data_IF_778128544064
#
_entry.id   IF_778128544064
#
_cell.length_a   1.000
_cell.length_b   1.000
_cell.length_c   1.000
_cell.angle_alpha   90.00
_cell.angle_beta   90.00
_cell.angle_gamma   90.00
#
_symmetry.space_group_name_H-M   'P 1'
#
loop_
_entity.id
_entity.type
_entity.pdbx_description
1 polymer ?
#
# COMPACT_ATOMS: atom_id res chain seq x y z
N UNK A 1 4.27 0.39 13.63
CA UNK A 1 3.88 -0.45 12.57
C UNK A 1 4.65 -0.98 11.52
N UNK A 2 5.39 -2.12 11.37
CA UNK A 2 5.98 -2.44 10.23
C UNK A 2 4.60 -2.82 8.64
N UNK A 3 4.88 -1.62 8.12
CA UNK A 3 4.09 -1.90 6.69
C UNK A 3 4.57 -2.96 5.81
N UNK A 4 5.87 -2.44 5.94
CA UNK A 4 6.83 -3.40 4.78
C UNK A 4 6.93 -4.88 5.09
N UNK A 5 7.24 -5.20 6.82
CA UNK A 5 7.17 -6.50 6.59
C UNK A 5 5.53 -7.23 6.26
N UNK A 6 4.25 -6.54 6.60
CA UNK A 6 3.09 -7.51 6.39
C UNK A 6 2.83 -7.31 4.81
N UNK A 7 3.55 -6.09 4.26
CA UNK A 7 3.75 -5.90 2.66
C UNK A 7 4.42 -7.30 1.92
N UNK A 8 5.26 -7.87 2.44
CA UNK A 8 6.30 -8.91 1.95
C UNK A 8 5.25 -10.23 2.46
N UNK A 9 4.84 -10.34 3.54
CA UNK A 9 3.87 -11.95 4.14
C UNK A 9 2.95 -11.48 3.33
N UNK A 10 2.10 -10.55 2.65
CA UNK A 10 0.80 -10.58 1.74
C UNK A 10 1.20 -11.16 0.56
N UNK A 11 2.14 -10.44 0.41
CA UNK A 11 2.87 -11.29 -1.16
C UNK A 11 3.18 -12.70 -1.20
N UNK A 12 3.51 -13.55 -0.13
CA UNK A 12 4.17 -14.50 0.17
C UNK A 12 2.68 -15.76 -0.03
N UNK A 13 1.87 -15.16 0.18
CA UNK A 13 0.12 -15.96 0.43
C UNK A 13 0.08 -16.93 -0.68
N UNK A 14 -1.01 -17.87 -0.99
CA UNK A 14 -1.10 -18.54 -2.28
C UNK A 14 -2.14 -17.85 -3.11
N UNK A 15 -2.35 -16.30 -2.80
CA UNK A 15 -3.65 -15.84 -3.24
C UNK A 15 -3.37 -15.41 -4.59
N UNK A 16 -3.99 -15.62 -5.77
CA UNK A 16 -3.59 -15.54 -6.98
C UNK A 16 -3.56 -14.11 -7.17
N UNK A 17 -4.07 -12.60 -6.44
CA UNK A 17 -3.98 -11.63 -6.66
C UNK A 17 -3.93 -11.09 -5.15
N UNK A 18 -2.87 -10.13 -5.19
CA UNK A 18 -2.81 -9.15 -4.11
C UNK A 18 -2.82 -7.79 -4.58
N UNK A 19 -3.63 -7.11 -3.90
CA UNK A 19 -3.48 -5.30 -3.61
C UNK A 19 -3.29 -4.92 -2.51
N UNK A 20 -2.56 -3.97 -2.63
CA UNK A 20 -2.06 -2.72 -1.23
C UNK A 20 -2.74 -1.53 -1.41
N UNK A 21 -3.00 -0.84 -0.55
CA UNK A 21 -3.16 0.42 -1.01
C UNK A 21 -2.25 1.24 -1.19
N UNK A 22 -2.12 2.61 -1.50
CA UNK A 22 -1.17 3.29 -2.02
C UNK A 22 -1.21 3.79 -0.58
N UNK A 23 -1.67 4.02 0.45
CA UNK A 23 -1.21 4.61 1.72
C UNK A 23 -0.40 3.90 2.21
N UNK A 24 -0.41 2.53 2.49
CA UNK A 24 0.46 1.67 2.88
C UNK A 24 1.91 2.14 2.29
N UNK A 25 2.15 2.20 1.22
CA UNK A 25 3.57 2.14 0.52
C UNK A 25 3.92 3.40 0.68
N UNK A 26 3.19 4.55 1.00
CA UNK A 26 3.64 5.52 1.48
C UNK A 26 3.84 5.65 3.23
N UNK A 27 3.21 4.93 3.77
CA UNK A 27 3.06 4.81 5.23
C UNK A 27 2.69 5.51 6.26
N UNK A 28 1.17 5.92 5.40
CA UNK A 28 0.46 6.61 6.03
C UNK A 28 -0.18 6.23 7.32
N UNK A 29 -0.76 7.26 8.53
CA UNK A 29 -1.41 7.23 9.46
C UNK A 29 -2.77 7.07 9.28
N UNK A 30 -3.81 7.47 10.40
CA UNK A 30 -5.37 7.62 10.09
C UNK A 30 -5.74 8.69 9.62
N UNK A 31 -4.83 9.48 8.76
CA UNK A 31 -5.13 10.77 7.82
C UNK A 31 -5.50 10.39 7.03
N UNK A 32 -4.96 9.55 6.27
CA UNK A 32 -4.88 9.08 4.86
C UNK A 32 -5.90 7.94 4.69
N UNK A 33 -6.91 8.00 5.94
CA UNK A 33 -8.05 6.62 5.87
C UNK A 33 -8.89 7.07 4.72
N UNK A 34 -8.80 6.81 3.90
CA UNK A 34 -10.14 6.47 2.22
C UNK A 34 -11.48 7.04 3.15
N UNK A 35 -11.97 6.13 3.81
CA UNK A 35 -13.40 6.09 4.68
C UNK A 35 -13.61 5.65 6.14
N UNK A 36 -14.41 6.05 6.92
CA UNK A 36 -14.80 5.69 7.92
C UNK A 36 -16.48 5.46 7.98
N UNK A 37 -16.76 4.22 7.79
CA UNK A 37 -17.93 3.84 7.98
C UNK A 37 -18.78 4.28 9.26
N UNK A 38 -20.15 4.98 8.89
CA UNK A 38 -20.93 5.24 9.58
C UNK A 38 -20.71 6.89 9.77
N UNK A 39 -19.88 7.33 9.40
CA UNK A 39 -19.34 8.70 9.66
C UNK A 39 -20.21 9.15 8.45
N UNK A 40 -20.95 10.52 8.46
CA UNK A 40 -21.51 11.50 7.73
C UNK A 40 -20.31 12.20 6.63
N UNK A 41 -19.10 12.99 7.42
CA UNK A 41 -18.43 13.68 6.66
C UNK A 41 -16.79 13.33 6.69
N UNK A 42 -16.25 13.64 6.20
CA UNK A 42 -14.73 13.72 5.87
C UNK A 42 -14.50 12.97 5.16
N UNK A 43 -14.99 12.03 5.04
CA UNK A 43 -14.52 10.60 4.30
C UNK A 43 -14.34 11.12 2.30
N UNK A 44 -13.58 10.13 1.46
CA UNK A 44 -13.70 10.17 0.18
C UNK A 44 -12.62 11.23 -0.14
N UNK A 45 -11.72 12.00 1.41
CA UNK A 45 -11.04 13.15 0.90
C UNK A 45 -9.47 12.94 0.84
N UNK A 46 -9.05 12.04 0.66
CA UNK A 46 -7.44 11.85 0.81
C UNK A 46 -7.19 11.73 -0.99
N UNK A 47 -6.13 12.34 -1.06
CA UNK A 47 -5.17 12.01 -2.13
C UNK A 47 -3.87 12.19 -2.62
N UNK A 48 -3.44 11.40 -3.42
CA UNK A 48 -1.94 11.14 -3.81
C UNK A 48 -1.47 12.33 -4.15
N UNK A 49 -0.64 13.00 -3.26
CA UNK A 49 0.24 13.88 -3.84
C UNK A 49 1.56 13.62 -4.97
N UNK A 50 1.46 14.59 -5.43
CA UNK A 50 2.44 14.75 -6.72
C UNK A 50 3.57 14.38 -6.73
N UNK A 51 4.10 13.52 -7.21
CA UNK A 51 5.64 12.53 -6.77
C UNK A 51 5.44 12.13 -5.55
N UNK A 52 4.53 11.32 -4.64
CA UNK A 52 4.67 11.06 -3.56
C UNK A 52 4.92 9.20 -3.96
N UNK A 53 4.77 8.63 -5.16
CA UNK A 53 5.36 7.87 -5.24
C UNK A 53 6.49 6.95 -6.28
N UNK A 54 7.79 7.56 -5.30
CA UNK A 54 8.83 7.69 -5.62
C UNK A 54 9.55 6.36 -6.28
N UNK A 55 10.63 6.96 -6.98
CA UNK A 55 11.40 5.34 -8.13
C UNK A 55 12.10 4.33 -6.65
N UNK A 56 12.48 4.98 -5.54
CA UNK A 56 13.11 3.93 -4.33
C UNK A 56 11.76 3.25 -3.92
N UNK A 57 10.29 3.63 -3.74
CA UNK A 57 9.21 3.02 -3.54
C UNK A 57 9.12 1.79 -5.05
N UNK A 58 9.56 2.18 -5.79
CA UNK A 58 9.12 0.76 -6.84
C UNK A 58 10.19 0.50 -6.95
N UNK A 59 11.51 0.60 -6.61
CA UNK A 59 12.39 -0.04 -6.53
C UNK A 59 12.42 -1.57 -5.25
N UNK A 60 11.76 -0.76 -4.34
CA UNK A 60 11.49 -1.40 -2.92
C UNK A 60 10.32 -2.91 -2.92
N UNK A 61 9.07 -2.46 -3.65
CA UNK A 61 7.84 -3.03 -4.30
C UNK A 61 8.31 -3.81 -5.45
N UNK A 62 9.35 -3.54 -6.44
CA UNK A 62 9.77 -4.70 -7.09
C UNK A 62 10.49 -5.41 -6.62
N UNK A 63 11.62 -5.60 -5.78
CA UNK A 63 12.22 -6.06 -5.11
C UNK A 63 11.49 -7.42 -4.08
N UNK A 64 10.02 -7.24 -3.40
CA UNK A 64 9.27 -8.15 -2.03
C UNK A 64 8.56 -8.78 -3.74
N UNK A 65 8.30 -8.13 -4.43
CA UNK A 65 7.18 -8.55 -5.58
C UNK A 65 7.89 -9.95 -6.62
N UNK A 66 9.37 -9.48 -6.93
CA UNK A 66 10.26 -10.46 -7.26
C UNK A 66 10.38 -11.86 -6.24
N UNK A 67 10.82 -11.50 -4.94
CA UNK A 67 11.12 -12.99 -4.19
C UNK A 67 10.14 -13.66 -4.07
N UNK A 68 8.65 -12.77 -4.01
CA UNK A 68 7.34 -13.62 -4.27
C UNK A 68 6.83 -14.22 -4.97
N UNK A 69 7.66 -14.03 -6.41
CA UNK A 69 7.40 -14.59 -7.51
C UNK A 69 6.03 -13.95 -8.95
N UNK A 70 6.04 -12.70 -8.44
CA UNK A 70 4.69 -12.01 -8.75
C UNK A 70 5.20 -10.84 -9.28
N UNK A 71 6.48 -11.12 -10.14
CA UNK A 71 6.92 -10.07 -11.27
C UNK A 71 6.31 -10.64 -12.54
N UNK A 72 5.92 -9.39 -13.35
CA UNK A 72 5.44 -10.05 -14.83
C UNK A 72 6.71 -10.80 -15.75
#
# INVERSE_FOLDING_TARGET
RDVWGLTEWWMQTPAPLVMLQAQDLLELGSQARMNTPGRATGNWSWRLEAGALTPRLARRLRSITSAAGRTP
#
